data_IF_432594811540
#
_entry.id   IF_432594811540
#
_cell.length_a   1.000
_cell.length_b   1.000
_cell.length_c   1.000
_cell.angle_alpha   90.00
_cell.angle_beta   90.00
_cell.angle_gamma   90.00
#
_symmetry.space_group_name_H-M   'P 1'
#
loop_
_entity.id
_entity.type
_entity.pdbx_description
1 polymer ?
#
# COMPACT_ATOMS: atom_id res chain seq x y z
N UNK A 1 -46.76 -54.57 29.37
CA UNK A 1 -45.79 -53.28 29.03
C UNK A 1 -45.54 -53.31 27.82
N UNK A 2 -45.48 -52.43 26.99
CA UNK A 2 -44.66 -52.13 25.55
C UNK A 2 -45.10 -50.17 25.41
N UNK A 3 -44.32 -49.42 26.32
CA UNK A 3 -44.02 -48.15 25.46
C UNK A 3 -42.36 -48.10 24.50
N UNK A 4 -42.66 -47.85 23.37
CA UNK A 4 -41.38 -47.64 22.11
C UNK A 4 -41.81 -46.01 21.63
N UNK A 5 -40.87 -44.98 21.31
CA UNK A 5 -40.57 -44.25 20.42
C UNK A 5 -41.54 -42.99 20.91
N UNK A 6 -40.87 -41.95 21.55
CA UNK A 6 -40.83 -40.43 21.17
C UNK A 6 -39.75 -40.37 21.72
N UNK A 7 -38.71 -40.21 21.04
CA UNK A 7 -37.53 -39.46 20.44
C UNK A 7 -36.85 -39.45 19.34
N UNK A 8 -37.37 -38.58 18.54
CA UNK A 8 -36.56 -38.77 17.04
C UNK A 8 -36.65 -37.79 16.04
N UNK A 9 -37.17 -36.07 16.67
CA UNK A 9 -36.89 -34.86 16.12
C UNK A 9 -36.63 -33.77 16.80
N UNK A 10 -35.61 -33.75 17.71
CA UNK A 10 -35.13 -32.98 17.99
C UNK A 10 -33.25 -32.34 17.89
N UNK A 11 -33.14 -33.24 16.49
CA UNK A 11 -31.62 -33.16 16.57
C UNK A 11 -31.39 -32.40 15.30
N UNK A 12 -32.71 -31.73 14.61
CA UNK A 12 -32.40 -31.69 12.93
C UNK A 12 -32.36 -29.95 13.17
N UNK A 13 -32.71 -29.00 14.20
CA UNK A 13 -32.83 -27.75 13.75
C UNK A 13 -31.85 -27.16 14.70
N UNK A 14 -31.01 -27.92 15.72
CA UNK A 14 -29.58 -27.33 16.03
C UNK A 14 -28.32 -27.51 14.77
N UNK A 15 -28.43 -27.82 13.80
CA UNK A 15 -27.28 -27.75 12.87
C UNK A 15 -27.33 -27.34 11.76
N UNK A 16 -28.67 -26.84 11.53
CA UNK A 16 -28.87 -25.63 10.54
C UNK A 16 -28.20 -24.59 10.82
N UNK A 17 -28.46 -23.64 11.94
CA UNK A 17 -28.01 -22.67 12.97
C UNK A 17 -26.80 -22.17 12.48
N UNK A 18 -25.76 -23.44 13.49
CA UNK A 18 -24.38 -23.51 13.16
C UNK A 18 -23.80 -23.63 12.43
N UNK A 19 -24.56 -23.88 10.80
CA UNK A 19 -24.00 -24.26 9.52
C UNK A 19 -24.20 -22.43 9.11
N UNK A 20 -25.21 -21.54 9.33
CA UNK A 20 -24.98 -20.62 8.90
C UNK A 20 -24.51 -19.61 9.55
N UNK A 21 -23.97 -19.44 10.96
CA UNK A 21 -23.02 -18.66 11.41
C UNK A 21 -21.66 -18.96 11.26
N UNK A 22 -21.16 -20.35 10.98
CA UNK A 22 -19.61 -21.07 10.35
C UNK A 22 -19.39 -20.03 8.99
N UNK A 23 -21.03 -20.58 7.37
CA UNK A 23 -20.67 -19.93 6.68
C UNK A 23 -20.67 -17.85 6.90
N UNK A 24 -21.22 -17.43 7.79
CA UNK A 24 -21.42 -16.14 7.54
C UNK A 24 -19.80 -15.36 8.48
N UNK A 25 -19.88 -16.38 9.27
CA UNK A 25 -18.16 -16.23 9.84
C UNK A 25 -17.04 -16.11 9.24
N UNK A 26 -17.22 -16.97 8.00
CA UNK A 26 -16.27 -17.36 7.11
C UNK A 26 -16.43 -16.80 5.38
N UNK A 27 -17.51 -15.72 5.28
CA UNK A 27 -17.77 -14.95 4.31
C UNK A 27 -17.50 -13.43 5.10
N UNK A 28 -17.84 -13.18 6.31
CA UNK A 28 -16.85 -12.05 6.60
C UNK A 28 -15.22 -11.67 7.02
N UNK A 29 -14.89 -13.04 7.35
CA UNK A 29 -13.36 -13.38 7.29
C UNK A 29 -12.84 -13.08 5.92
N UNK A 30 -13.59 -14.06 4.88
CA UNK A 30 -13.00 -13.33 3.54
C UNK A 30 -13.18 -11.94 3.03
N UNK A 31 -14.22 -11.12 3.26
CA UNK A 31 -14.42 -10.16 3.02
C UNK A 31 -13.26 -9.24 3.75
N UNK A 32 -13.21 -9.31 5.08
CA UNK A 32 -12.17 -8.52 5.68
C UNK A 32 -10.39 -8.90 5.22
N UNK A 33 -10.24 -10.05 4.67
CA UNK A 33 -8.90 -10.35 3.69
C UNK A 33 -9.07 -9.84 2.50
N UNK A 34 -9.95 -9.74 1.97
CA UNK A 34 -9.96 -9.23 0.39
C UNK A 34 -9.83 -7.36 0.90
N UNK A 35 -10.35 -7.41 1.57
CA UNK A 35 -10.56 -5.58 1.93
C UNK A 35 -8.86 -5.41 2.38
N UNK A 36 -8.68 -6.26 3.61
CA UNK A 36 -6.72 -6.11 3.71
C UNK A 36 -6.21 -6.03 2.53
N UNK A 37 -6.24 -7.02 1.60
CA UNK A 37 -5.54 -7.28 0.25
C UNK A 37 -5.50 -6.05 -0.14
N UNK A 38 -6.95 -5.55 -0.80
CA UNK A 38 -7.40 -4.19 -1.82
C UNK A 38 -6.28 -3.15 -1.21
N UNK A 39 -6.25 -2.81 -0.04
CA UNK A 39 -5.20 -2.08 1.05
C UNK A 39 -3.73 -1.69 0.36
N UNK A 40 -3.39 -2.66 -0.59
CA UNK A 40 -2.15 -2.96 -1.05
C UNK A 40 -1.88 -2.67 -2.46
N UNK A 41 -3.58 -2.45 -3.10
CA UNK A 41 -4.01 -2.52 -4.53
C UNK A 41 -3.82 -1.60 -5.51
N UNK A 42 -3.51 -0.65 -6.00
CA UNK A 42 -3.78 0.54 -6.20
C UNK A 42 -3.96 0.25 -7.99
N UNK A 43 -5.37 0.99 -8.52
CA UNK A 43 -5.54 1.33 -9.92
C UNK A 43 -4.75 2.58 -10.26
N UNK A 44 -4.34 2.48 -11.38
CA UNK A 44 -3.72 3.09 -11.79
C UNK A 44 -4.21 3.26 -13.34
N UNK A 45 -4.07 4.22 -14.18
CA UNK A 45 -4.14 4.00 -15.32
C UNK A 45 -3.17 3.58 -16.52
N UNK A 46 -1.72 2.94 -16.38
CA UNK A 46 -1.44 2.16 -16.26
C UNK A 46 -1.69 0.47 -16.14
N UNK A 47 -2.32 0.21 -15.20
CA UNK A 47 -3.01 -0.89 -14.79
C UNK A 47 -2.47 -1.55 -13.34
N UNK A 48 -2.83 -2.11 -12.87
CA UNK A 48 -2.89 -2.35 -11.33
C UNK A 48 -1.61 -2.60 -10.24
N UNK A 49 -1.64 -1.36 -9.81
CA UNK A 49 0.20 -1.25 -9.07
C UNK A 49 -0.05 -1.88 -7.55
N UNK A 50 0.49 -3.02 -6.92
CA UNK A 50 0.79 -4.33 -5.77
C UNK A 50 2.32 -4.11 -5.30
N UNK A 51 1.85 -3.80 -3.80
CA UNK A 51 2.89 -3.86 -2.83
C UNK A 51 3.19 -5.14 -2.83
N UNK A 52 4.16 -6.02 -2.62
CA UNK A 52 4.02 -7.46 -2.47
C UNK A 52 5.58 -7.84 -1.34
N UNK A 53 4.85 -8.57 -0.63
CA UNK A 53 6.21 -8.81 0.73
C UNK A 53 6.73 -10.28 0.03
N UNK A 54 8.00 -10.68 1.08
CA UNK A 54 8.88 -11.44 0.44
C UNK A 54 8.17 -12.69 -0.06
N UNK A 55 6.82 -13.04 0.77
CA UNK A 55 6.33 -14.39 1.10
C UNK A 55 5.40 -14.33 -0.64
N UNK A 56 5.37 -13.27 -1.52
CA UNK A 56 4.69 -13.04 -2.51
C UNK A 56 3.09 -12.65 -2.21
N UNK A 57 3.01 -12.65 -1.04
CA UNK A 57 1.41 -11.44 -0.97
C UNK A 57 1.51 -9.94 -1.06
N UNK A 58 0.05 -9.77 -0.81
CA UNK A 58 0.20 -8.22 -0.84
C UNK A 58 -0.10 -7.28 0.32
N UNK A 59 0.97 -6.66 0.95
CA UNK A 59 1.41 -6.18 2.38
C UNK A 59 1.67 -4.80 2.45
N UNK A 60 2.34 -4.23 3.67
CA UNK A 60 2.36 -2.92 3.98
C UNK A 60 4.28 -3.03 3.82
N UNK A 61 5.09 -4.64 4.57
CA UNK A 61 6.42 -4.71 4.38
C UNK A 61 6.58 -5.10 2.87
N UNK A 62 6.47 -4.56 2.16
CA UNK A 62 7.02 -4.86 0.85
C UNK A 62 8.28 -5.12 0.24
N UNK A 63 8.45 -6.53 -0.27
CA UNK A 63 10.20 -6.10 -1.47
C UNK A 63 9.84 -6.02 -2.52
N UNK A 64 9.05 -5.95 -3.01
CA UNK A 64 8.71 -5.38 -4.71
C UNK A 64 7.03 -5.05 -5.04
N UNK A 65 7.33 -3.70 -5.50
CA UNK A 65 5.84 -3.10 -5.86
C UNK A 65 5.66 -3.76 -7.57
N UNK A 66 4.43 -4.13 -8.01
CA UNK A 66 4.29 -4.75 -8.96
C UNK A 66 3.37 -3.82 -9.78
N UNK A 67 3.40 -3.59 -11.29
CA UNK A 67 2.79 -2.97 -12.39
C UNK A 67 2.28 -4.17 -13.06
N UNK A 68 1.03 -4.75 -13.08
CA UNK A 68 0.40 -4.86 -14.03
C UNK A 68 0.92 -6.24 -13.97
N UNK A 69 1.06 -7.12 -12.75
CA UNK A 69 1.99 -8.04 -12.15
C UNK A 69 3.42 -8.28 -12.53
N UNK A 70 3.98 -7.31 -13.45
CA UNK A 70 5.59 -7.59 -13.70
C UNK A 70 6.08 -6.34 -12.37
N UNK A 71 7.76 -6.85 -12.18
CA UNK A 71 8.44 -6.10 -11.26
C UNK A 71 8.60 -4.82 -11.67
N UNK A 72 8.21 -3.61 -10.95
CA UNK A 72 8.43 -2.19 -11.19
C UNK A 72 9.45 -1.29 -10.39
N UNK A 73 9.03 -2.23 -9.31
CA UNK A 73 10.98 -1.90 -8.11
C UNK A 73 10.77 -3.06 -6.98
N UNK A 74 12.25 -2.89 -7.04
CA UNK A 74 12.59 -4.41 -6.00
C UNK A 74 13.68 -3.74 -5.27
N UNK A 75 13.35 -4.15 -3.58
CA UNK A 75 14.48 -4.64 -2.59
C UNK A 75 15.07 -5.49 -2.82
N UNK A 76 16.40 -5.81 -2.99
CA UNK A 76 16.93 -7.19 -2.46
C UNK A 76 17.85 -7.26 -1.24
N UNK A 77 17.29 -7.73 0.29
CA UNK A 77 17.93 -7.55 1.37
C UNK A 77 19.41 -6.65 1.68
N UNK A 78 18.50 -5.23 1.28
CA UNK A 78 19.24 -4.08 1.72
C UNK A 78 18.91 -3.95 3.03
N UNK A 79 19.49 -3.21 3.98
CA UNK A 79 19.88 -2.50 4.97
C UNK A 79 20.09 -1.33 5.32
N UNK A 80 19.48 -1.11 6.47
CA UNK A 80 20.20 0.29 6.90
C UNK A 80 21.21 0.29 7.96
N UNK A 81 22.24 1.32 8.25
CA UNK A 81 23.54 1.16 8.83
C UNK A 81 23.10 0.93 10.14
N UNK A 82 22.07 0.78 10.61
CA UNK A 82 21.93 -0.35 12.19
C UNK A 82 21.75 -1.97 11.61
N UNK A 83 22.11 -2.08 10.55
CA UNK A 83 21.34 -3.52 10.08
C UNK A 83 20.20 -4.29 9.72
N UNK A 84 19.35 -3.28 10.61
CA UNK A 84 17.84 -3.51 10.09
C UNK A 84 17.42 -3.73 8.20
N UNK A 85 16.56 -5.26 8.30
CA UNK A 85 16.16 -4.97 6.86
C UNK A 85 15.24 -3.34 6.44
N UNK A 86 15.24 -3.08 5.44
CA UNK A 86 14.56 -2.37 4.93
C UNK A 86 13.07 -2.54 3.99
N UNK A 87 11.74 -1.94 4.24
CA UNK A 87 10.56 -2.18 3.74
C UNK A 87 10.20 -1.42 2.21
N UNK A 88 9.88 -1.51 1.41
CA UNK A 88 8.93 -0.56 0.64
C UNK A 88 7.42 -0.27 1.61
N UNK A 89 7.15 0.75 1.42
CA UNK A 89 5.93 1.07 2.29
C UNK A 89 4.95 2.00 2.13
N UNK A 90 3.88 2.42 2.22
CA UNK A 90 2.96 3.52 1.61
C UNK A 90 2.97 4.45 3.29
N UNK A 91 2.73 5.67 2.66
CA UNK A 91 2.04 6.56 3.93
C UNK A 91 0.56 6.97 3.57
N UNK A 92 0.30 5.94 4.77
CA UNK A 92 -1.68 6.10 4.62
C UNK A 92 -2.13 7.13 4.92
N UNK A 93 -0.81 7.47 6.33
CA UNK A 93 -2.13 8.45 7.36
C UNK A 93 -2.15 9.94 6.59
N UNK A 94 -1.17 10.08 5.66
CA UNK A 94 -1.10 11.69 4.77
C UNK A 94 -1.66 10.91 4.21
N UNK A 95 -2.46 11.79 3.52
CA UNK A 95 -3.71 11.63 1.78
C UNK A 95 -3.00 12.42 1.01
N UNK A 96 -1.96 13.40 1.27
CA UNK A 96 -1.08 14.06 0.25
C UNK A 96 -0.08 12.80 0.25
N UNK A 97 0.39 12.41 0.22
CA UNK A 97 1.36 11.04 -0.09
C UNK A 97 1.34 10.80 -1.64
N UNK A 98 -0.24 10.50 -2.08
CA UNK A 98 -0.77 10.30 -3.22
C UNK A 98 -1.61 11.13 -3.88
N UNK A 99 -1.25 11.22 -5.29
CA UNK A 99 -2.33 12.05 -5.94
C UNK A 99 -3.25 11.04 -6.74
N UNK A 100 -4.33 11.39 -6.86
CA UNK A 100 -5.45 10.75 -7.21
C UNK A 100 -5.82 11.35 -8.87
N UNK A 101 -6.85 10.65 -9.78
CA UNK A 101 -7.51 11.34 -11.02
C UNK A 101 -8.41 11.86 -10.42
N UNK A 102 -9.03 12.58 -11.08
CA UNK A 102 -10.41 13.61 -10.58
C UNK A 102 -11.28 12.40 -10.90
N UNK A 103 -11.97 12.24 -9.68
CA UNK A 103 -13.66 11.42 -9.59
C UNK A 103 -14.39 11.73 -10.75
N UNK A 104 -15.31 10.98 -11.61
CA UNK A 104 -16.01 10.95 -12.70
C UNK A 104 -17.17 10.50 -12.01
N UNK A 105 -17.86 11.72 -11.52
CA UNK A 105 -19.52 11.75 -10.96
C UNK A 105 -19.98 10.45 -11.17
N UNK A 106 -20.56 9.63 -9.95
CA UNK A 106 -21.68 8.28 -11.03
C UNK A 106 -20.36 6.82 -10.52
N UNK A 107 -19.20 7.24 -10.81
CA UNK A 107 -18.64 6.23 -11.05
C UNK A 107 -18.05 5.51 -9.44
N UNK A 108 -18.35 4.08 -9.26
CA UNK A 108 -18.49 3.07 -8.41
C UNK A 108 -17.06 2.65 -8.54
N UNK A 109 -15.81 3.02 -9.30
CA UNK A 109 -14.98 2.41 -9.05
C UNK A 109 -13.52 3.34 -8.48
N UNK A 110 -12.26 2.24 -7.63
CA UNK A 110 -11.09 3.09 -7.14
C UNK A 110 -10.90 3.98 -7.87
N UNK A 111 -10.70 5.40 -7.21
CA UNK A 111 -9.89 6.11 -7.72
C UNK A 111 -8.38 5.95 -8.25
N UNK A 112 -8.47 5.84 -9.41
CA UNK A 112 -7.15 5.96 -10.19
C UNK A 112 -5.65 6.92 -9.42
N UNK A 113 -4.58 6.12 -8.96
CA UNK A 113 -3.57 7.13 -8.78
C UNK A 113 -2.44 7.49 -9.94
N UNK A 114 -2.39 8.68 -10.10
CA UNK A 114 -1.44 9.43 -10.70
C UNK A 114 0.17 9.18 -10.31
N UNK A 115 0.63 9.36 -9.01
CA UNK A 115 1.52 9.54 -8.39
C UNK A 115 1.30 9.14 -7.05
N UNK A 116 3.02 9.02 -6.46
CA UNK A 116 2.58 8.69 -5.14
C UNK A 116 3.98 8.19 -4.73
N UNK A 117 3.94 8.95 -2.96
CA UNK A 117 5.60 8.43 -2.14
C UNK A 117 5.54 7.32 -1.83
N UNK A 118 6.38 6.53 -1.90
CA UNK A 118 6.73 5.51 -1.26
C UNK A 118 7.96 5.72 -0.55
N UNK A 119 7.62 4.65 0.74
CA UNK A 119 8.46 4.93 2.24
C UNK A 119 9.77 4.18 1.90
N UNK A 120 10.84 4.03 2.01
CA UNK A 120 11.66 3.01 2.14
C UNK A 120 12.33 3.47 3.84
N UNK A 121 12.13 2.36 4.44
CA UNK A 121 12.76 2.48 6.06
C UNK A 121 12.09 0.51 6.10
N UNK A 122 12.94 0.62 7.45
CA UNK A 122 12.40 -0.91 7.95
C UNK A 122 10.93 -0.80 8.76
N UNK A 123 10.35 0.72 9.30
CA UNK A 123 8.65 0.47 9.54
C UNK A 123 8.54 1.68 9.41
N UNK A 124 7.01 2.50 8.81
CA UNK A 124 6.92 3.39 8.69
C UNK A 124 7.03 4.37 9.37
N UNK A 125 7.00 4.32 10.67
CA UNK A 125 7.57 5.34 11.70
C UNK A 125 8.76 6.05 11.45
N UNK A 126 10.08 5.05 10.41
CA UNK A 126 11.19 5.04 10.72
C UNK A 126 12.01 5.26 9.39
N UNK A 127 11.53 6.24 8.09
CA UNK A 127 11.97 5.81 6.76
C UNK A 127 13.38 6.53 7.16
N UNK A 128 13.82 5.83 5.99
CA UNK A 128 15.40 6.26 5.56
C UNK A 128 15.27 6.58 4.13
N UNK A 129 14.65 7.00 3.15
CA UNK A 129 14.77 7.11 2.56
C UNK A 129 12.82 7.54 1.36
N UNK A 130 13.22 7.83 0.37
CA UNK A 130 11.78 8.10 -0.04
C UNK A 130 11.77 7.51 -1.80
N UNK A 131 10.37 7.65 -2.23
CA UNK A 131 10.92 6.89 -3.72
C UNK A 131 9.77 7.99 -4.39
N UNK A 132 9.45 7.89 -5.66
CA UNK A 132 8.18 8.92 -6.76
C UNK A 132 7.92 7.43 -7.50
N UNK A 133 6.82 7.09 -7.30
CA UNK A 133 6.41 6.62 -8.39
C UNK A 133 5.02 7.29 -9.23
N UNK A 134 5.30 7.80 -10.19
CA UNK A 134 4.69 8.51 -11.55
C UNK A 134 4.19 7.78 -12.61
N UNK A 135 2.55 7.27 -12.81
CA UNK A 135 2.42 7.11 -13.47
C UNK A 135 1.49 8.33 -14.78
N UNK A 136 1.84 9.45 -14.70
CA UNK A 136 1.61 10.04 -15.24
C UNK A 136 2.16 10.28 -17.04
N UNK A 137 3.29 9.92 -17.42
CA UNK A 137 3.80 9.59 -18.23
C UNK A 137 2.83 8.42 -18.88
N UNK A 138 3.34 8.16 -20.41
CA UNK A 138 3.09 7.20 -21.03
C UNK A 138 3.45 5.37 -20.69
N UNK A 139 4.89 5.64 -20.14
CA UNK A 139 5.32 4.34 -18.87
C UNK A 139 5.27 4.76 -17.66
N UNK A 140 5.13 4.02 -17.04
CA UNK A 140 5.88 4.39 -15.86
C UNK A 140 6.92 4.77 -15.21
N UNK A 141 6.99 5.87 -14.05
CA UNK A 141 8.49 6.26 -14.01
C UNK A 141 8.77 6.00 -12.19
N UNK A 142 9.61 5.36 -11.75
CA UNK A 142 10.33 5.38 -10.67
C UNK A 142 11.49 6.81 -10.30
N UNK A 143 11.51 7.08 -9.34
CA UNK A 143 12.51 8.53 -9.27
C UNK A 143 13.82 7.35 -8.23
N UNK A 144 14.88 8.42 -8.53
CA UNK A 144 15.62 8.21 -7.57
C UNK A 144 15.39 8.61 -6.19
N UNK A 145 16.30 7.89 -5.50
CA UNK A 145 16.12 7.50 -3.83
C UNK A 145 16.08 8.96 -3.48
N UNK A 146 15.38 9.80 -2.54
CA UNK A 146 15.77 11.15 -1.79
C UNK A 146 15.62 10.85 -0.03
N UNK A 147 15.38 12.27 0.02
CA UNK A 147 15.99 12.07 2.10
C UNK A 147 17.28 12.07 2.31
N UNK A 148 17.89 13.04 2.21
CA UNK A 148 19.00 13.50 3.67
C UNK A 148 18.97 13.11 4.44
N UNK A 149 19.85 11.95 4.79
CA UNK A 149 20.04 11.08 5.73
C UNK A 149 21.15 10.82 6.07
N UNK A 150 22.40 11.60 6.27
CA UNK A 150 24.16 11.10 6.06
C UNK A 150 24.10 10.50 7.39
N UNK A 151 25.02 8.87 7.15
CA UNK A 151 24.83 7.76 8.09
C UNK A 151 23.67 6.96 8.32
N UNK A 152 22.96 7.50 7.44
CA UNK A 152 21.49 6.59 7.48
C UNK A 152 20.62 5.93 8.74
N UNK A 153 21.22 6.99 9.60
CA UNK A 153 20.79 6.47 11.20
C UNK A 153 19.63 7.46 11.39
N UNK A 154 19.26 8.00 10.86
CA UNK A 154 18.02 8.92 11.58
C UNK A 154 16.59 8.92 10.60
N UNK A 155 15.72 9.14 11.24
CA UNK A 155 14.59 8.52 11.05
C UNK A 155 13.80 9.81 10.27
N UNK A 156 13.54 9.71 9.17
CA UNK A 156 13.04 10.78 8.11
C UNK A 156 11.58 10.50 8.33
N UNK A 157 11.09 11.54 8.32
CA UNK A 157 8.96 11.51 8.16
C UNK A 157 8.87 12.49 6.60
N UNK A 158 7.45 11.67 6.49
CA UNK A 158 6.45 12.45 5.63
C UNK A 158 6.23 13.68 5.82
N UNK A 159 5.86 14.57 5.63
CA UNK A 159 5.17 15.98 6.43
C UNK A 159 3.97 16.15 5.06
N UNK A 160 4.09 16.34 3.73
CA UNK A 160 3.34 16.67 2.83
C UNK A 160 3.65 16.85 1.19
N UNK A 161 2.92 16.33 0.61
CA UNK A 161 3.40 16.49 -1.16
C UNK A 161 2.22 17.87 -1.63
N UNK A 162 2.90 18.77 -2.40
CA UNK A 162 1.87 19.01 -3.43
C UNK A 162 2.16 19.38 -4.18
N UNK A 163 0.84 18.76 -5.24
CA UNK A 163 1.09 17.75 -6.49
C UNK A 163 0.92 19.10 -7.66
N UNK A 164 1.89 19.73 -8.13
CA UNK A 164 2.08 20.02 -9.50
C UNK A 164 1.86 19.35 -10.92
N UNK A 165 1.45 20.29 -12.32
CA UNK A 165 2.00 19.28 -13.51
C UNK A 165 2.76 19.10 -13.98
N UNK A 166 3.91 20.34 -13.89
CA UNK A 166 5.49 20.25 -14.03
C UNK A 166 6.13 19.68 -12.96
N UNK A 167 6.04 20.54 -12.22
CA UNK A 167 6.69 20.20 -10.60
C UNK A 167 6.02 20.23 -9.20
N UNK A 168 6.69 19.08 -8.49
CA UNK A 168 5.81 19.05 -7.17
C UNK A 168 6.33 19.32 -6.01
N UNK A 169 6.28 20.10 -4.91
CA UNK A 169 6.71 19.96 -4.27
C UNK A 169 6.69 19.24 -2.87
N UNK A 170 8.03 18.12 -2.48
CA UNK A 170 7.65 17.01 -1.37
C UNK A 170 8.24 17.75 -0.27
N UNK A 171 7.33 18.06 0.90
CA UNK A 171 8.12 18.71 2.40
C UNK A 171 8.43 17.24 3.16
N UNK A 172 9.84 17.14 3.76
CA UNK A 172 9.70 15.67 5.20
C UNK A 172 9.59 16.81 5.83
N UNK A 173 10.12 16.19 7.58
CA UNK A 173 9.68 16.76 9.05
C UNK A 173 11.34 17.36 8.44
N UNK A 174 10.90 18.56 9.50
CA UNK A 174 12.36 19.51 9.31
C UNK A 174 12.12 20.41 8.53
N UNK A 175 13.23 21.05 8.42
CA UNK A 175 13.02 22.18 6.84
C UNK A 175 13.83 21.57 5.70
N UNK A 176 12.99 20.43 5.75
CA UNK A 176 13.81 19.64 4.12
C UNK A 176 12.61 19.75 3.16
N UNK A 177 12.76 20.45 1.98
CA UNK A 177 11.84 20.47 0.69
C UNK A 177 12.71 20.15 -0.32
N UNK A 178 11.84 19.41 -1.12
CA UNK A 178 12.53 18.85 -2.71
C UNK A 178 11.51 19.26 -3.80
N UNK A 179 12.51 19.31 -4.93
CA UNK A 179 10.87 19.25 -6.24
C UNK A 179 11.47 18.41 -6.96
N UNK A 180 10.40 17.62 -6.72
CA UNK A 180 9.71 17.33 -7.95
C UNK A 180 9.92 16.97 -9.63
N UNK A 181 10.26 17.14 -10.55
CA UNK A 181 10.29 17.52 -12.07
C UNK A 181 9.13 15.95 -12.45
N UNK A 182 8.29 16.11 -12.99
CA UNK A 182 6.86 15.42 -13.16
C UNK A 182 7.88 14.08 -14.30
N UNK A 183 7.83 13.04 -13.66
CA UNK A 183 8.21 11.94 -15.02
C UNK A 183 10.18 12.31 -15.02
N UNK A 184 10.54 12.82 -14.16
CA UNK A 184 11.80 13.22 -13.70
C UNK A 184 12.69 13.32 -13.38
N UNK A 185 13.83 14.19 -12.55
CA UNK A 185 14.60 14.21 -11.48
C UNK A 185 13.82 14.74 -10.24
N UNK A 186 14.71 14.49 -8.78
CA UNK A 186 14.17 14.95 -7.64
C UNK A 186 15.35 15.91 -7.33
N UNK A 187 14.89 17.28 -6.58
CA UNK A 187 16.19 18.53 -6.04
C UNK A 187 15.65 18.70 -4.88
N UNK A 188 17.30 18.56 -4.18
CA UNK A 188 16.80 19.19 -2.80
C UNK A 188 18.10 18.02 -1.83
N UNK A 189 17.92 18.72 -1.00
CA UNK A 189 16.70 19.75 -0.01
C UNK A 189 17.62 21.05 -0.58
N UNK A 190 16.09 21.96 -0.53
CA UNK A 190 16.26 23.15 -0.83
C UNK A 190 15.60 23.87 0.27
#
# INVERSE_FOLDING_TARGET
>A
MKIVRLFLLLSMVASSKLQAADGTMQTVKAAVQEQKLAMYSYPTRLGELKFVAADGKPGADARTITLRGKPLLAIKDEKDAQGNALSLMIEDLKPSSTEYEAKIAGQADRPKIRRMVVLLGPVANCVKQFIILDFTGKDAFVSERFGHNPGATACLAFKRATWGKKESEITLGGPLTYVYYTGGKVIGPI
#
